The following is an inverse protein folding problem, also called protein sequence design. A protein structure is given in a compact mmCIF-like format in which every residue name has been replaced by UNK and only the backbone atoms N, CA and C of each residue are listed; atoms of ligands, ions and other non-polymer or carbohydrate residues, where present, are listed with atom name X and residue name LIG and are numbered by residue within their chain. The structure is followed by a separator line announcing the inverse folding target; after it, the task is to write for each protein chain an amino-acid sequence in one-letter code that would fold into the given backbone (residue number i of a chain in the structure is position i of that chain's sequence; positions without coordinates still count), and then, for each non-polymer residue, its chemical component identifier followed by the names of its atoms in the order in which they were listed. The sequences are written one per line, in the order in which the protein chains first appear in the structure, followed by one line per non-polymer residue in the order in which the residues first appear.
data_IF_458832760340
#
_entry.id   IF_458832760340
#
_cell.length_a   1.000
_cell.length_b   1.000
_cell.length_c   1.000
_cell.angle_alpha   90.00
_cell.angle_beta   90.00
_cell.angle_gamma   90.00
#
_symmetry.space_group_name_H-M   'P 1'
#
loop_
_entity.id
_entity.type
_entity.pdbx_description
1 polymer ?
#
# COMPACT_ATOMS: atom_id res chain seq x y z
N UNK A 1 -4.85 -38.36 -4.42
CA UNK A 1 -5.58 -37.46 -3.84
C UNK A 1 -6.93 -37.12 -4.77
N UNK A 2 -6.38 -37.24 -6.36
CA UNK A 2 -7.62 -36.38 -7.07
C UNK A 2 -8.51 -37.47 -7.52
N UNK A 3 -8.92 -38.66 -6.78
CA UNK A 3 -10.32 -39.62 -6.46
C UNK A 3 -11.36 -39.01 -5.03
N UNK A 4 -11.49 -37.83 -4.34
CA UNK A 4 -11.83 -37.36 -3.41
C UNK A 4 -13.04 -36.19 -4.25
N UNK A 5 -13.64 -36.73 -4.71
CA UNK A 5 -14.36 -35.57 -5.57
C UNK A 5 -15.32 -35.26 -4.89
N UNK A 6 -15.94 -35.69 -3.79
CA UNK A 6 -16.87 -35.08 -2.61
C UNK A 6 -15.75 -34.30 -1.58
N UNK A 7 -14.83 -33.56 -1.27
CA UNK A 7 -14.38 -33.22 -0.60
C UNK A 7 -14.46 -31.52 -0.53
N UNK A 8 -14.58 -31.13 0.32
CA UNK A 8 -15.12 -29.90 0.44
C UNK A 8 -13.87 -28.72 0.86
N UNK A 9 -13.36 -29.38 1.84
CA UNK A 9 -12.21 -28.55 2.75
C UNK A 9 -10.95 -29.82 2.80
N UNK A 10 -10.20 -29.21 2.60
CA UNK A 10 -8.50 -29.61 2.82
C UNK A 10 -7.46 -29.40 3.43
N UNK A 11 -7.27 -29.19 4.48
CA UNK A 11 -6.06 -28.55 5.31
C UNK A 11 -5.25 -29.49 5.79
N UNK A 12 -4.14 -29.51 4.96
CA UNK A 12 -2.51 -30.22 5.28
C UNK A 12 -1.70 -29.58 5.88
N UNK A 13 -1.97 -28.40 5.95
CA UNK A 13 -0.94 -27.02 6.73
C UNK A 13 -0.09 -27.57 7.86
N UNK A 14 0.98 -26.81 8.20
CA UNK A 14 1.95 -27.49 9.34
C UNK A 14 2.44 -29.12 8.86
N UNK A 15 2.21 -29.47 8.19
CA UNK A 15 2.98 -30.75 8.24
C UNK A 15 4.76 -31.08 7.86
N UNK A 16 4.57 -32.06 7.14
CA UNK A 16 6.72 -32.26 6.95
C UNK A 16 6.31 -32.88 5.55
N UNK A 17 5.45 -32.47 4.54
CA UNK A 17 4.70 -33.18 3.21
C UNK A 17 5.79 -32.83 2.53
N UNK A 18 6.26 -33.43 1.72
CA UNK A 18 7.62 -33.39 0.43
C UNK A 18 6.94 -33.75 -0.63
N UNK A 19 7.95 -32.93 -1.97
CA UNK A 19 7.58 -33.46 -3.56
C UNK A 19 7.06 -32.09 -3.82
N UNK A 20 6.43 -32.47 -5.40
CA UNK A 20 5.70 -31.28 -5.89
C UNK A 20 3.90 -32.03 -6.10
N UNK A 21 3.07 -30.68 -6.02
CA UNK A 21 2.05 -30.61 -5.78
C UNK A 21 1.49 -31.41 -7.15
N UNK A 22 0.27 -32.48 -6.55
CA UNK A 22 0.06 -33.30 -7.71
C UNK A 22 -0.55 -32.54 -8.99
N UNK A 23 -0.84 -32.66 -10.01
CA UNK A 23 -1.87 -32.28 -10.80
C UNK A 23 -3.25 -32.64 -10.58
N UNK A 24 -3.72 -33.74 -10.00
CA UNK A 24 -4.52 -34.63 -9.99
C UNK A 24 -5.33 -33.78 -8.44
N UNK A 25 -4.46 -32.78 -8.21
CA UNK A 25 -5.32 -31.59 -6.88
C UNK A 25 -6.38 -31.09 -8.03
N UNK A 26 -6.51 -30.59 -8.95
CA UNK A 26 -7.42 -30.05 -10.14
C UNK A 26 -8.33 -30.87 -10.10
N UNK A 27 -8.55 -32.29 -9.90
CA UNK A 27 -9.55 -33.09 -9.68
C UNK A 27 -10.35 -32.77 -8.73
N UNK A 28 -10.47 -31.92 -8.02
CA UNK A 28 -11.59 -32.02 -6.67
C UNK A 28 -12.34 -30.53 -6.84
N UNK A 29 -13.33 -30.73 -7.82
CA UNK A 29 -14.50 -29.97 -7.92
C UNK A 29 -14.92 -29.27 -7.25
N UNK A 30 -15.53 -30.30 -5.82
CA UNK A 30 -16.46 -30.20 -4.61
C UNK A 30 -15.48 -29.43 -3.70
N UNK A 31 -13.62 -28.91 -4.19
CA UNK A 31 -13.12 -28.54 -2.79
C UNK A 31 -13.13 -26.88 -3.27
N UNK A 32 -13.72 -25.91 -1.72
CA UNK A 32 -14.05 -24.69 -1.64
C UNK A 32 -12.94 -24.40 -0.34
N UNK A 33 -11.91 -25.14 0.04
CA UNK A 33 -10.34 -24.67 0.63
C UNK A 33 -9.38 -25.22 0.67
N UNK A 34 -8.19 -25.21 0.18
CA UNK A 34 -7.54 -25.75 0.37
C UNK A 34 -6.27 -25.18 1.16
N UNK A 35 -5.86 -25.58 2.22
CA UNK A 35 -4.50 -24.89 2.90
C UNK A 35 -3.62 -26.19 2.60
N UNK A 36 -2.24 -26.11 2.09
CA UNK A 36 -1.10 -26.45 2.03
C UNK A 36 -0.35 -25.91 2.46
N UNK A 37 -0.21 -24.78 3.26
CA UNK A 37 0.67 -24.07 4.00
C UNK A 37 1.48 -24.59 5.25
N UNK A 38 2.98 -24.28 5.54
CA UNK A 38 4.06 -24.99 6.12
C UNK A 38 4.20 -26.29 5.99
N UNK A 39 4.90 -26.46 5.32
CA UNK A 39 5.06 -27.98 4.57
C UNK A 39 6.29 -27.93 3.36
N UNK A 40 7.26 -28.84 2.80
CA UNK A 40 8.48 -28.61 2.09
C UNK A 40 8.04 -28.94 0.63
N UNK A 41 7.15 -28.73 0.45
CA UNK A 41 6.75 -28.90 -1.00
C UNK A 41 7.07 -28.12 -2.13
N UNK A 42 7.41 -28.56 -3.45
CA UNK A 42 8.78 -28.09 -4.53
C UNK A 42 8.11 -28.39 -5.44
N UNK A 43 8.78 -27.78 -6.48
CA UNK A 43 8.70 -27.48 -7.67
C UNK A 43 6.78 -26.27 -8.07
N UNK A 44 6.75 -26.73 -9.76
CA UNK A 44 5.08 -25.98 -10.06
C UNK A 44 4.50 -26.08 -9.37
N UNK A 45 3.60 -24.84 -9.14
CA UNK A 45 1.90 -25.16 -9.16
C UNK A 45 1.45 -25.29 -10.43
N UNK A 46 0.34 -26.86 -10.04
CA UNK A 46 0.38 -26.90 -11.37
C UNK A 46 -0.92 -26.26 -12.31
N UNK A 47 -1.23 -26.28 -13.18
CA UNK A 47 -2.27 -25.69 -14.00
C UNK A 47 -3.14 -25.60 -13.46
N UNK A 48 -3.73 -27.00 -12.99
CA UNK A 48 -4.81 -28.11 -13.14
C UNK A 48 -5.32 -27.64 -11.88
N UNK A 49 -4.55 -27.27 -10.83
CA UNK A 49 -5.05 -26.22 -9.66
C UNK A 49 -6.00 -25.11 -9.56
N UNK A 50 -6.31 -24.51 -11.43
CA UNK A 50 -6.99 -23.20 -11.63
C UNK A 50 -8.19 -23.98 -11.86
N UNK A 51 -8.35 -25.52 -12.32
CA UNK A 51 -9.92 -25.91 -12.00
C UNK A 51 -10.54 -25.50 -10.89
N UNK A 52 -9.97 -25.74 -9.93
CA UNK A 52 -10.89 -25.40 -8.62
C UNK A 52 -11.12 -24.24 -8.01
N UNK A 53 -12.64 -24.21 -8.29
CA UNK A 53 -12.92 -22.74 -8.23
C UNK A 53 -12.93 -22.07 -6.91
N UNK A 54 -11.70 -22.08 -6.51
CA UNK A 54 -11.44 -21.51 -4.71
C UNK A 54 -11.27 -19.63 -5.01
N UNK A 55 -12.44 -19.76 -3.94
CA UNK A 55 -11.85 -18.12 -3.78
C UNK A 55 -11.14 -17.58 -2.60
N UNK A 56 -10.33 -16.27 -3.15
CA UNK A 56 -8.43 -15.53 -2.57
C UNK A 56 -8.55 -16.02 -1.33
N UNK A 57 -9.29 -16.26 -0.02
CA UNK A 57 -9.56 -16.81 1.15
C UNK A 57 -9.50 -18.57 1.34
N UNK A 58 -9.33 -19.21 0.31
CA UNK A 58 -9.46 -20.30 0.02
C UNK A 58 -8.26 -21.50 -0.26
N UNK A 59 -7.00 -20.63 -0.29
CA UNK A 59 -5.99 -21.18 -0.83
C UNK A 59 -5.40 -20.65 -0.26
N UNK A 60 -4.27 -21.19 0.56
CA UNK A 60 -2.69 -21.29 1.61
C UNK A 60 -2.06 -22.02 0.44
N UNK A 61 -0.71 -21.74 0.13
CA UNK A 61 0.38 -22.42 -0.32
C UNK A 61 1.69 -21.74 0.30
N UNK A 62 1.23 -21.21 1.41
CA UNK A 62 3.15 -20.32 2.13
C UNK A 62 3.62 -21.17 2.57
N UNK A 63 4.92 -20.97 3.09
CA UNK A 63 5.72 -21.76 3.29
C UNK A 63 5.80 -22.72 2.66
N UNK A 64 6.14 -22.86 1.87
CA UNK A 64 7.01 -24.30 1.13
C UNK A 64 8.22 -23.75 0.19
N UNK A 65 8.47 -24.66 -0.27
CA UNK A 65 9.55 -24.92 -1.48
C UNK A 65 9.45 -24.53 -2.96
N UNK A 66 8.05 -24.34 -2.99
CA UNK A 66 7.59 -24.32 -4.59
C UNK A 66 8.35 -23.14 -5.45
N UNK A 67 8.46 -23.77 -6.42
CA UNK A 67 9.11 -23.01 -8.25
C UNK A 67 8.74 -22.89 -8.99
N UNK A 68 9.13 -21.72 -10.22
CA UNK A 68 7.95 -21.72 -11.65
C UNK A 68 7.55 -21.28 -11.66
N UNK A 69 6.94 -21.24 -13.31
CA UNK A 69 6.14 -19.34 -13.45
C UNK A 69 4.68 -19.81 -12.90
N UNK A 70 4.03 -18.57 -12.91
CA UNK A 70 2.31 -18.95 -12.26
C UNK A 70 1.91 -19.86 -13.48
N UNK A 71 1.06 -20.44 -13.16
CA UNK A 71 0.20 -21.00 -14.19
C UNK A 71 -0.47 -19.87 -15.31
N UNK A 72 -0.53 -19.63 -16.50
CA UNK A 72 -0.62 -19.25 -17.47
C UNK A 72 -2.32 -18.62 -16.79
N UNK A 73 -3.44 -19.85 -16.92
CA UNK A 73 -4.72 -19.69 -16.15
C UNK A 73 -4.75 -18.67 -15.17
N UNK A 74 -4.09 -18.65 -14.15
CA UNK A 74 -3.59 -17.94 -13.15
C UNK A 74 -3.38 -15.98 -13.62
N UNK A 75 -2.69 -15.90 -14.90
CA UNK A 75 -2.17 -14.64 -15.47
C UNK A 75 -3.25 -14.44 -16.20
N UNK A 76 -4.08 -14.94 -17.23
CA UNK A 76 -4.80 -14.96 -17.88
C UNK A 76 -6.25 -14.26 -17.14
N UNK A 77 -6.36 -14.85 -16.43
CA UNK A 77 -8.02 -14.67 -15.56
C UNK A 77 -7.34 -12.98 -14.72
N UNK A 78 -8.11 -11.97 -15.02
CA UNK A 78 -7.98 -10.48 -15.06
C UNK A 78 -8.06 -10.62 -13.50
N UNK A 79 -7.98 -10.84 -12.77
CA UNK A 79 -8.08 -10.59 -11.06
C UNK A 79 -6.59 -11.23 -10.05
N UNK A 80 -5.54 -11.78 -10.63
CA UNK A 80 -4.37 -11.75 -9.95
C UNK A 80 -3.13 -10.66 -10.38
N UNK A 81 -2.51 -10.42 -9.95
CA UNK A 81 -1.57 -9.35 -9.61
C UNK A 81 0.31 -9.73 -9.24
N UNK A 82 1.40 -10.29 -10.31
CA UNK A 82 2.55 -10.43 -9.77
C UNK A 82 3.33 -9.72 -10.00
N UNK A 83 4.15 -9.19 -8.86
CA UNK A 83 5.41 -9.04 -9.01
C UNK A 83 6.12 -10.11 -8.56
N UNK A 84 7.37 -10.15 -9.85
CA UNK A 84 8.48 -10.30 -9.72
C UNK A 84 9.43 -9.96 -9.50
N UNK A 85 10.48 -11.01 -8.55
CA UNK A 85 11.61 -10.17 -8.45
C UNK A 85 12.70 -10.85 -8.88
N UNK A 86 13.63 -10.06 -9.88
CA UNK A 86 14.67 -10.92 -10.94
C UNK A 86 16.15 -11.43 -9.88
N UNK A 87 16.76 -11.67 -10.17
CA UNK A 87 18.37 -12.06 -9.90
C UNK A 87 19.03 -11.13 -10.36
N UNK A 88 19.42 -10.47 -9.34
CA UNK A 88 20.65 -9.19 -9.70
C UNK A 88 21.79 -9.87 -9.05
N UNK A 89 22.88 -9.06 -9.26
CA UNK A 89 24.53 -9.15 -9.10
C UNK A 89 24.53 -9.34 -7.53
N UNK A 90 25.85 -9.14 -7.00
CA UNK A 90 25.85 -9.81 -5.68
C UNK A 90 25.63 -8.58 -4.54
N UNK A 91 26.18 -7.19 -5.39
CA UNK A 91 25.65 -5.84 -4.07
C UNK A 91 24.47 -5.54 -4.10
N UNK A 92 23.80 -5.46 -5.05
CA UNK A 92 21.91 -5.29 -5.00
C UNK A 92 21.23 -6.40 -4.37
N UNK A 93 21.73 -7.58 -4.10
CA UNK A 93 20.87 -8.88 -3.58
C UNK A 93 20.30 -8.77 -2.60
N UNK A 94 21.56 -8.29 -1.14
CA UNK A 94 20.88 -8.05 -0.12
C UNK A 94 19.51 -7.05 0.04
N UNK A 95 19.71 -5.65 -0.52
CA UNK A 95 18.37 -5.29 -0.68
C UNK A 95 16.86 -5.63 -1.38
N UNK A 96 17.14 -6.60 -2.07
CA UNK A 96 15.74 -6.79 -3.15
C UNK A 96 15.42 -8.02 -2.04
N UNK A 97 16.30 -8.94 -1.20
CA UNK A 97 16.01 -9.72 -0.64
C UNK A 97 15.57 -9.64 0.97
N UNK A 98 15.80 -7.98 1.50
CA UNK A 98 15.35 -7.80 2.34
C UNK A 98 13.74 -7.12 1.85
N UNK A 99 13.93 -6.33 0.89
CA UNK A 99 12.67 -5.97 -0.01
C UNK A 99 11.22 -7.08 0.34
N UNK A 100 11.63 -8.03 -0.49
CA UNK A 100 10.76 -9.47 -0.90
C UNK A 100 10.62 -9.83 0.95
N UNK A 101 11.61 -10.03 1.98
CA UNK A 101 11.08 -10.24 2.72
C UNK A 101 10.35 -9.67 3.90
N UNK A 102 10.58 -7.94 4.15
CA UNK A 102 9.87 -7.35 4.50
C UNK A 102 8.31 -6.73 4.00
N UNK A 103 8.13 -7.23 3.07
CA UNK A 103 6.76 -7.20 2.08
C UNK A 103 6.04 -8.62 2.23
N UNK A 104 6.40 -9.40 2.72
CA UNK A 104 6.03 -10.79 3.04
C UNK A 104 5.59 -10.60 4.43
N UNK A 105 6.30 -10.03 5.50
CA UNK A 105 6.12 -10.45 6.82
C UNK A 105 4.94 -9.15 7.15
N UNK A 106 5.06 -8.25 6.44
CA UNK A 106 3.92 -6.69 6.37
C UNK A 106 2.35 -7.54 5.91
N UNK A 107 2.83 -7.84 5.20
CA UNK A 107 0.90 -8.16 4.19
C UNK A 107 0.74 -9.84 4.74
N UNK A 108 1.70 -10.01 5.19
CA UNK A 108 0.76 -11.45 5.94
C UNK A 108 0.43 -11.63 7.32
N UNK A 109 0.53 -9.94 8.23
CA UNK A 109 0.03 -9.27 9.10
C UNK A 109 -0.93 -8.52 8.95
N UNK A 110 -1.21 -7.51 8.28
CA UNK A 110 -2.08 -6.75 8.05
C UNK A 110 -3.10 -7.18 7.24
N UNK A 111 -4.28 -6.61 7.50
CA UNK A 111 -5.66 -6.07 6.73
C UNK A 111 -6.61 -5.19 6.67
N UNK A 112 -6.50 -4.75 5.71
CA UNK A 112 -7.04 -3.45 6.14
C UNK A 112 -7.77 -2.95 4.59
N UNK A 113 -8.90 -2.51 4.35
CA UNK A 113 -9.66 -2.47 2.78
C UNK A 113 -9.09 -1.47 2.02
N UNK A 114 -7.97 -0.53 2.36
CA UNK A 114 -7.07 0.20 1.68
C UNK A 114 -6.06 -0.07 1.52
N UNK A 115 -5.19 -1.07 1.56
CA UNK A 115 -4.39 -1.97 1.73
C UNK A 115 -4.11 -3.14 0.23
N UNK A 116 -3.14 -3.36 -0.14
CA UNK A 116 -3.25 -5.16 -1.33
C UNK A 116 -3.10 -5.63 -0.43
N UNK A 117 -3.96 -6.44 -1.11
CA UNK A 117 -4.06 -8.16 -0.58
C UNK A 117 -3.00 -9.38 -1.06
N UNK A 118 -2.32 -9.55 0.06
CA UNK A 118 -1.34 -10.99 -0.50
C UNK A 118 -1.84 -11.97 -0.69
N UNK A 119 -1.52 -12.41 -1.82
CA UNK A 119 -2.52 -14.06 -2.02
C UNK A 119 -0.97 -14.88 -1.54
N UNK A 120 -0.26 -14.84 -2.13
CA UNK A 120 1.13 -15.50 -1.90
C UNK A 120 2.41 -15.34 -1.97
N UNK A 121 3.28 -16.20 -2.00
CA UNK A 121 4.94 -15.96 -2.63
C UNK A 121 5.39 -17.34 -2.83
N UNK A 122 6.45 -17.09 -3.65
CA UNK A 122 7.76 -18.10 -3.92
C UNK A 122 9.12 -17.91 -2.96
N UNK A 123 9.61 -17.83 -2.73
CA UNK A 123 10.94 -17.58 -1.98
C UNK A 123 11.56 -18.64 -2.20
N UNK A 124 12.23 -19.21 -3.60
CA UNK A 124 13.19 -19.76 -4.05
C UNK A 124 14.47 -19.02 -4.20
N UNK A 125 16.08 -19.62 -4.28
CA UNK A 125 17.13 -19.08 -4.52
C UNK A 125 17.40 -18.71 -5.96
N UNK A 126 16.22 -19.17 -7.08
CA UNK A 126 16.23 -18.80 -8.33
C UNK A 126 15.44 -17.92 -8.70
N UNK A 127 13.90 -17.98 -7.81
CA UNK A 127 12.92 -17.22 -7.89
C UNK A 127 12.41 -16.77 -6.88
N UNK A 128 11.93 -15.55 -6.94
CA UNK A 128 11.00 -14.83 -6.01
C UNK A 128 10.16 -14.21 -6.27
N UNK A 129 8.57 -14.40 -6.29
CA UNK A 129 7.35 -13.53 -6.49
C UNK A 129 6.50 -13.40 -5.59
N UNK A 130 5.88 -12.47 -5.82
CA UNK A 130 4.49 -12.19 -4.54
C UNK A 130 3.34 -11.79 -5.60
N UNK A 131 2.09 -12.50 -5.65
CA UNK A 131 0.90 -12.73 -5.80
C UNK A 131 -0.29 -11.98 -4.88
N UNK A 132 -0.52 -10.46 -5.53
CA UNK A 132 -1.73 -9.86 -5.12
C UNK A 132 -2.82 -9.79 -5.56
N UNK A 133 -3.39 -9.56 -4.96
CA UNK A 133 -5.01 -8.95 -5.69
C UNK A 133 -4.97 -7.69 -7.00
N UNK A 134 -5.07 -8.26 -8.01
CA UNK A 134 -5.39 -7.39 -9.70
C UNK A 134 -5.81 -6.43 -8.91
N UNK A 135 -5.46 -5.10 -9.01
CA UNK A 135 -5.93 -4.03 -8.67
C UNK A 135 -6.53 -3.57 -10.52
N UNK A 136 -7.79 -3.57 -10.60
CA UNK A 136 -7.63 -2.79 -12.18
C UNK A 136 -7.69 -1.90 -12.80
N UNK A 137 -6.79 -0.33 -12.21
CA UNK A 137 -6.42 0.20 -12.52
C UNK A 137 -5.09 0.35 -12.61
N UNK A 138 -3.95 1.30 -12.72
CA UNK A 138 -3.09 1.30 -12.58
C UNK A 138 -2.60 2.39 -11.13
N UNK A 139 -1.14 2.92 -10.97
CA UNK A 139 -0.79 3.79 -10.17
C UNK A 139 -1.82 5.03 -10.19
N UNK A 140 -1.92 5.50 -9.37
CA UNK A 140 -2.33 7.25 -8.87
C UNK A 140 -1.24 8.01 -9.91
N UNK A 141 -0.18 7.58 -10.33
CA UNK A 141 0.52 8.70 -10.67
C UNK A 141 -0.10 8.12 -12.23
N UNK A 142 0.25 7.39 -12.59
CA UNK A 142 -0.54 7.19 -14.21
C UNK A 142 -1.57 7.95 -14.41
N UNK A 143 -2.54 7.95 -13.30
CA UNK A 143 -3.94 8.48 -13.55
C UNK A 143 -3.65 9.43 -13.30
N UNK A 144 -3.19 10.00 -12.99
CA UNK A 144 -2.68 11.58 -12.30
C UNK A 144 -1.73 12.49 -13.88
N UNK A 145 -0.85 11.74 -14.56
CA UNK A 145 -0.24 12.09 -15.31
C UNK A 145 -0.70 12.11 -16.57
N UNK A 146 -2.27 11.61 -16.98
CA UNK A 146 -2.24 11.50 -18.27
C UNK A 146 -4.24 12.23 -18.03
N UNK A 147 -4.41 13.77 -18.73
CA UNK A 147 -5.27 14.49 -18.70
C UNK A 147 -6.55 13.93 -18.74
N UNK A 148 -6.70 12.85 -19.90
CA UNK A 148 -8.06 12.04 -20.06
C UNK A 148 -8.47 11.30 -18.91
N UNK A 149 -7.28 10.84 -17.95
CA UNK A 149 -7.36 10.15 -17.12
C UNK A 149 -7.68 10.97 -16.09
N UNK A 150 -7.08 11.77 -15.96
CA UNK A 150 -7.24 13.04 -14.13
C UNK A 150 -8.40 13.10 -14.38
N UNK A 151 -9.09 13.34 -15.21
CA UNK A 151 -10.70 13.65 -15.63
C UNK A 151 -11.82 12.92 -14.87
N UNK A 152 -11.33 11.48 -14.75
CA UNK A 152 -12.20 10.59 -14.66
C UNK A 152 -11.73 10.32 -12.77
N UNK A 153 -10.75 11.40 -12.04
CA UNK A 153 -10.60 11.33 -11.08
C UNK A 153 -10.99 12.55 -10.36
N UNK A 154 -12.25 13.12 -10.66
CA UNK A 154 -12.53 14.17 -9.83
C UNK A 154 -12.68 14.70 -8.36
N UNK A 155 -12.63 16.31 -7.89
CA UNK A 155 -12.23 16.05 -6.87
C UNK A 155 -12.89 15.62 -5.79
N UNK A 156 -14.38 14.83 -5.75
CA UNK A 156 -14.73 14.26 -4.63
C UNK A 156 -13.86 13.14 -4.53
N UNK A 157 -13.39 12.50 -5.69
CA UNK A 157 -12.85 10.87 -5.94
C UNK A 157 -11.63 10.99 -5.20
N UNK A 158 -10.67 12.21 -5.87
CA UNK A 158 -9.55 12.63 -4.98
C UNK A 158 -9.23 12.90 -3.55
N UNK A 159 -10.80 13.75 -3.33
CA UNK A 159 -10.65 13.75 -1.84
C UNK A 159 -11.36 11.70 -0.75
N UNK A 160 -11.74 11.63 -1.80
CA UNK A 160 -11.84 9.75 -1.36
C UNK A 160 -10.84 9.32 -1.03
N UNK A 161 -10.05 9.43 -2.16
CA UNK A 161 -8.34 8.82 -2.49
C UNK A 161 -7.34 8.93 -1.26
N UNK A 162 -7.50 10.63 -0.66
CA UNK A 162 -7.17 11.23 0.56
C UNK A 162 -7.56 10.27 1.46
N UNK A 163 -8.81 10.32 1.70
CA UNK A 163 -9.55 10.10 2.86
C UNK A 163 -8.38 8.28 3.21
N UNK A 164 -9.03 7.48 2.10
CA UNK A 164 -8.40 5.53 2.10
C UNK A 164 -7.19 5.78 2.86
N UNK A 165 -6.36 6.81 1.58
CA UNK A 165 -4.71 6.48 2.14
C UNK A 165 -4.62 6.84 3.75
N UNK A 166 -5.35 7.98 4.25
CA UNK A 166 -4.86 8.25 5.93
C UNK A 166 -5.57 7.21 6.22
N UNK A 167 -6.59 6.46 6.13
CA UNK A 167 -7.39 5.34 7.16
C UNK A 167 -6.20 4.19 7.00
N UNK A 168 -5.71 4.03 6.28
CA UNK A 168 -4.71 2.94 5.73
C UNK A 168 -3.32 3.07 6.97
N UNK A 169 -2.76 4.38 6.38
CA UNK A 169 -1.39 4.94 7.16
C UNK A 169 -1.47 4.83 8.84
N UNK A 170 -3.48 5.64 9.61
CA UNK A 170 -3.89 5.67 10.76
C UNK A 170 -3.68 3.68 11.34
N UNK A 171 -4.36 3.14 10.43
CA UNK A 171 -4.24 1.37 10.83
C UNK A 171 -3.00 0.99 10.88
N UNK A 172 -1.94 1.01 9.81
CA UNK A 172 -0.59 0.72 10.46
C UNK A 172 -0.01 1.53 11.28
N UNK A 173 0.10 2.97 11.95
CA UNK A 173 1.11 3.43 12.89
C UNK A 173 -0.12 3.06 14.20
N UNK A 174 -1.00 2.90 14.33
CA UNK A 174 -1.68 2.78 15.91
C UNK A 174 -3.02 1.60 15.99
N UNK A 175 -2.80 1.20 15.15
CA UNK A 175 -4.03 -0.23 15.26
C UNK A 175 -3.11 -1.60 14.85
N UNK A 176 -2.06 -1.71 14.25
CA UNK A 176 -1.05 -2.75 14.51
C UNK A 176 -0.29 -3.07 15.55
N UNK A 177 0.00 -3.79 15.85
CA UNK A 177 0.96 -4.20 17.23
C UNK A 177 1.76 -5.17 16.50
N UNK A 178 3.05 -4.88 16.84
CA UNK A 178 3.68 -3.90 17.04
C UNK A 178 2.92 -2.83 15.76
N UNK A 179 3.28 -1.27 15.67
CA UNK A 179 3.12 -0.70 14.40
C UNK A 179 3.99 -0.82 13.48
N UNK A 180 3.38 -0.27 12.35
CA UNK A 180 3.74 -0.74 11.29
C UNK A 180 4.14 0.69 10.44
N UNK A 181 5.51 0.90 9.59
CA UNK A 181 5.67 2.02 9.43
C UNK A 181 5.67 1.72 7.54
N UNK A 182 5.15 2.19 6.67
CA UNK A 182 5.46 2.35 5.28
C UNK A 182 7.32 2.53 4.63
N UNK A 183 7.43 3.65 5.16
CA UNK A 183 8.95 4.12 4.46
C UNK A 183 9.02 4.99 3.14
N UNK A 184 8.00 4.11 2.68
CA UNK A 184 7.74 4.48 0.77
C UNK A 184 6.66 5.11 0.23
N UNK A 185 5.99 5.84 0.82
CA UNK A 185 4.66 6.48 0.80
C UNK A 185 4.62 7.75 -0.44
N UNK A 186 3.93 7.40 -2.12
CA UNK A 186 3.93 7.72 -2.86
C UNK A 186 2.92 7.57 -3.61
N UNK A 187 2.82 8.64 -5.10
CA UNK A 187 1.46 8.32 -5.92
C UNK A 187 1.69 7.01 -6.96
N UNK A 188 3.04 6.60 -7.06
CA UNK A 188 3.02 5.23 -7.22
C UNK A 188 2.99 4.03 -6.51
N UNK A 189 3.04 4.13 -5.25
CA UNK A 189 2.57 3.04 -4.48
C UNK A 189 1.25 3.22 -3.84
N UNK A 190 0.16 3.97 -4.69
CA UNK A 190 -1.01 4.02 -3.94
C UNK A 190 -1.75 3.10 -5.81
N UNK A 191 -2.66 2.17 -5.78
CA UNK A 191 -3.32 2.10 -6.97
C UNK A 191 -4.84 1.80 -6.77
N UNK A 192 -5.42 2.19 -7.78
CA UNK A 192 -6.92 2.06 -7.62
C UNK A 192 -7.25 1.31 -8.37
N UNK A 193 -8.66 1.07 -7.42
CA UNK A 193 -9.91 0.10 -8.52
C UNK A 193 -10.82 0.57 -9.27
N UNK A 194 -11.68 -0.71 -9.61
CA UNK A 194 -12.70 0.00 -10.61
C UNK A 194 -13.52 1.19 -10.17
N UNK A 195 -13.68 0.99 -8.84
CA UNK A 195 -14.04 2.35 -7.95
C UNK A 195 -13.45 3.08 -8.02
N UNK A 196 -12.52 3.27 -8.35
CA UNK A 196 -11.73 4.38 -7.50
C UNK A 196 -11.06 4.58 -6.27
N UNK A 197 -11.14 3.54 -5.91
CA UNK A 197 -11.21 3.22 -4.03
C UNK A 197 -9.01 2.75 -4.32
N UNK A 198 -8.64 3.90 -2.97
CA UNK A 198 -7.07 3.57 -3.11
C UNK A 198 -6.51 2.04 -2.12
N UNK A 199 -5.58 1.78 -2.91
CA UNK A 199 -4.95 0.81 -2.02
C UNK A 199 -3.71 0.97 -2.17
N UNK A 200 -2.98 1.24 -0.91
CA UNK A 200 -1.82 1.17 -0.82
C UNK A 200 -0.80 -0.19 -1.33
N UNK A 201 0.11 -0.05 -1.96
CA UNK A 201 1.21 -0.87 -2.23
C UNK A 201 2.40 -1.04 -1.69
N UNK A 202 3.50 -1.66 -2.22
CA UNK A 202 4.74 -2.02 -2.13
C UNK A 202 5.56 -1.68 -0.80
N UNK A 203 4.81 -2.78 -0.04
CA UNK A 203 5.96 -3.23 1.56
C UNK A 203 7.27 -3.26 1.61
N UNK A 204 7.80 -3.47 0.50
CA UNK A 204 9.57 -4.14 0.33
C UNK A 204 10.27 -2.62 1.07
N UNK A 205 10.01 -1.84 1.41
CA UNK A 205 10.41 -0.87 2.50
C UNK A 205 9.60 -0.85 3.99
N UNK A 206 9.12 -1.87 4.33
CA UNK A 206 7.91 -1.38 5.24
C UNK A 206 8.65 -2.14 6.25
N UNK A 207 8.68 -1.61 7.78
CA UNK A 207 8.71 -2.19 9.14
C UNK A 207 8.00 -2.39 10.47
N UNK A 208 8.09 -3.22 11.07
CA UNK A 208 7.33 -3.21 12.17
C UNK A 208 8.75 -2.50 13.84
N UNK A 209 7.59 -1.76 13.98
CA UNK A 209 8.46 -0.91 15.23
C UNK A 209 8.93 -1.67 15.80
N UNK A 210 9.57 -2.69 16.60
CA UNK A 210 10.27 -3.25 18.13
C UNK A 210 10.30 -1.94 18.81
N UNK A 211 9.73 -2.45 20.50
CA UNK A 211 10.15 -1.30 21.54
C UNK A 211 11.20 -1.42 22.16
N UNK A 212 12.17 -2.90 21.29
CA UNK A 212 13.32 -2.72 22.35
C UNK A 212 14.51 -2.55 21.38
N UNK A 213 14.54 -2.06 20.04
CA UNK A 213 14.69 -1.96 19.23
C UNK A 213 15.20 -0.28 19.07
N UNK A 214 16.53 0.07 18.89
CA UNK A 214 17.00 1.10 18.73
C UNK A 214 17.14 1.56 17.20
N UNK A 215 16.08 1.12 16.55
CA UNK A 215 15.40 1.31 14.66
C UNK A 215 15.00 2.63 14.97
N UNK A 216 15.92 3.05 14.98
CA UNK A 216 16.26 4.75 14.42
C UNK A 216 17.10 4.34 13.13
N UNK A 217 16.32 4.41 11.89
CA UNK A 217 17.22 5.16 10.51
C UNK A 217 17.66 6.33 10.64
N UNK A 218 19.57 6.03 10.84
CA UNK A 218 19.99 7.42 10.72
C UNK A 218 19.57 7.64 9.00
N UNK A 219 19.38 8.96 8.79
CA UNK A 219 19.53 9.61 7.03
C UNK A 219 20.69 10.49 7.55
N UNK A 220 21.71 9.72 6.58
CA UNK A 220 22.98 10.34 6.37
C UNK A 220 22.90 12.13 6.70
N UNK A 221 23.39 12.69 7.53
CA UNK A 221 24.21 13.81 7.54
C UNK A 221 23.45 14.61 8.30
N UNK A 222 23.71 15.30 9.27
CA UNK A 222 23.35 16.57 11.03
C UNK A 222 21.89 15.78 11.80
N UNK A 223 22.00 15.93 12.76
CA UNK A 223 20.98 15.28 14.05
C UNK A 223 19.62 15.45 13.62
N UNK A 224 19.02 14.86 13.86
CA UNK A 224 18.16 14.67 15.22
C UNK A 224 17.51 13.19 14.73
N UNK A 225 17.05 12.36 16.05
CA UNK A 225 16.12 11.26 16.16
C UNK A 225 15.16 11.60 15.38
N UNK A 226 14.61 11.27 14.33
CA UNK A 226 13.50 11.26 13.93
C UNK A 226 12.46 10.17 13.80
N UNK A 227 11.54 9.96 15.12
CA UNK A 227 10.66 8.56 15.42
C UNK A 227 10.20 8.33 13.90
N UNK A 228 10.50 7.12 13.24
CA UNK A 228 10.52 6.72 12.14
C UNK A 228 9.11 6.39 11.63
N UNK A 229 7.71 6.98 11.99
CA UNK A 229 6.47 6.95 11.47
C UNK A 229 6.26 8.24 10.68
N UNK A 230 7.44 9.35 11.23
CA UNK A 230 7.35 10.64 11.05
C UNK A 230 7.33 11.06 9.38
N UNK A 231 8.41 9.65 8.86
CA UNK A 231 8.44 10.10 7.73
C UNK A 231 7.36 9.87 6.71
N UNK A 232 6.18 8.83 7.11
CA UNK A 232 5.36 8.27 6.35
C UNK A 232 4.25 9.56 6.46
N UNK A 233 3.88 10.19 7.17
CA UNK A 233 3.82 11.22 7.72
C UNK A 233 4.41 12.28 6.78
N UNK A 234 5.28 12.93 6.58
CA UNK A 234 5.95 13.85 5.64
C UNK A 234 5.58 13.30 3.58
N UNK A 235 5.85 11.92 3.67
CA UNK A 235 5.48 11.43 2.48
C UNK A 235 4.25 11.72 1.95
N UNK A 236 3.19 10.90 3.16
CA UNK A 236 1.48 11.35 3.34
C UNK A 236 1.35 12.81 2.87
N UNK A 237 2.14 13.84 3.24
CA UNK A 237 1.96 15.41 3.19
C UNK A 237 2.13 15.83 1.32
N UNK A 238 3.41 15.24 1.05
CA UNK A 238 3.55 15.54 -0.25
C UNK A 238 2.75 15.02 -1.66
N UNK A 239 2.16 13.78 -1.36
CA UNK A 239 1.25 12.97 -1.79
C UNK A 239 -0.51 13.94 -1.64
N UNK A 240 -0.79 14.31 -1.08
CA UNK A 240 -2.12 14.78 -0.55
C UNK A 240 -1.61 16.46 -1.79
N UNK A 241 -0.70 17.33 -1.55
CA UNK A 241 -0.67 18.18 -2.73
C UNK A 241 -0.62 18.15 -4.11
N UNK A 242 0.01 16.43 -4.31
CA UNK A 242 0.70 15.90 -5.71
C UNK A 242 -0.93 15.74 -6.04
N UNK A 243 -1.78 15.25 -5.92
CA UNK A 243 -3.19 14.68 -6.02
C UNK A 243 -4.31 15.92 -5.91
N UNK A 244 -3.97 17.00 -5.24
CA UNK A 244 -4.75 18.33 -5.14
C UNK A 244 -4.11 19.02 -6.72
N UNK A 245 -2.93 19.04 -6.67
CA UNK A 245 -2.57 19.60 -7.94
C UNK A 245 -2.20 19.16 -9.60
N UNK A 246 -2.48 17.68 -9.37
CA UNK A 246 -2.53 16.98 -10.70
C UNK A 246 -1.00 16.84 -10.84
N UNK A 247 -0.04 17.27 -10.10
CA UNK A 247 1.24 17.24 -10.05
C UNK A 247 2.16 17.49 -9.25
N UNK A 248 3.84 16.80 -9.19
CA UNK A 248 4.62 16.49 -8.29
C UNK A 248 4.67 18.05 -7.43
N UNK A 249 4.68 18.29 -6.55
CA UNK A 249 4.96 19.42 -5.77
C UNK A 249 6.10 20.40 -5.45
N UNK A 250 6.88 19.65 -6.14
CA UNK A 250 8.30 20.31 -5.97
C UNK A 250 8.51 22.27 -5.90
N UNK A 251 7.88 22.43 -7.14
CA UNK A 251 7.91 24.19 -6.92
C UNK A 251 7.04 24.40 -5.81
N UNK A 252 5.77 24.08 -5.22
CA UNK A 252 4.90 24.80 -4.05
C UNK A 252 5.91 24.64 -3.09
N UNK A 253 6.74 23.30 -2.63
CA UNK A 253 7.41 22.92 -1.22
C UNK A 253 8.57 24.23 -1.33
N UNK A 254 9.25 23.90 -2.58
CA UNK A 254 9.78 24.93 -2.51
C UNK A 254 9.99 26.52 -1.94
N UNK A 255 9.08 27.31 -2.70
CA UNK A 255 7.94 27.90 -2.21
C UNK A 255 8.01 28.31 -0.79
N UNK A 256 7.00 27.17 -0.56
CA UNK A 256 7.41 27.15 1.47
C UNK A 256 7.95 26.69 2.33
N UNK A 257 9.60 27.07 1.47
CA UNK A 257 10.80 26.69 2.12
C UNK A 257 11.45 28.08 1.97
N UNK A 258 10.78 28.80 1.42
CA UNK A 258 11.41 30.39 1.50
C UNK A 258 10.63 31.32 2.40
N UNK A 259 11.28 31.97 3.07
CA UNK A 259 10.95 33.45 4.03
C UNK A 259 9.62 34.08 3.28
N UNK A 260 9.93 34.33 2.02
CA UNK A 260 9.20 35.46 1.31
C UNK A 260 7.74 34.68 1.13
N UNK A 261 7.49 33.72 1.49
CA UNK A 261 6.01 33.02 0.74
C UNK A 261 4.93 34.17 0.24
N UNK A 262 4.79 34.41 -0.94
CA UNK A 262 4.33 34.78 -1.85
C UNK A 262 2.51 34.33 -1.68
N UNK A 263 1.51 35.04 -1.07
CA UNK A 263 0.08 34.43 -0.58
C UNK A 263 0.01 33.63 -1.95
N UNK A 264 -0.20 32.18 -2.07
CA UNK A 264 -0.32 31.40 -2.90
C UNK A 264 -1.74 31.51 -2.89
N UNK A 265 -2.75 31.77 -4.21
CA UNK A 265 -4.02 31.54 -4.05
C UNK A 265 -4.05 30.00 -4.24
N UNK A 266 -5.15 29.37 -3.75
CA UNK A 266 -6.01 28.34 -4.22
C UNK A 266 -6.02 28.19 -5.78
N UNK A 267 -6.62 28.96 -6.65
CA UNK A 267 -6.72 28.66 -7.81
C UNK A 267 -5.81 28.19 -8.34
N UNK A 268 -4.43 28.57 -8.48
CA UNK A 268 -3.15 28.56 -8.84
C UNK A 268 -2.69 27.01 -8.10
N UNK A 269 -2.94 26.77 -7.42
CA UNK A 269 -2.72 25.61 -7.16
C UNK A 269 -3.51 24.02 -7.32
N UNK A 270 -4.99 24.58 -7.55
CA UNK A 270 -5.83 23.69 -8.00
C UNK A 270 -5.66 22.82 -9.34
N UNK A 271 -5.72 21.51 -9.76
CA UNK A 271 -5.25 21.10 -11.32
C UNK A 271 -5.74 21.38 -12.12
N UNK A 272 -5.39 22.27 -13.14
CA UNK A 272 -6.19 22.94 -14.36
C UNK A 272 -6.87 21.81 -14.92
N UNK A 273 -6.66 20.99 -14.97
CA UNK A 273 -7.44 19.68 -15.79
C UNK A 273 -8.74 19.42 -15.37
N UNK A 274 -8.99 19.82 -14.23
CA UNK A 274 -10.71 19.88 -13.29
C UNK A 274 -11.27 21.13 -13.48
N UNK A 275 -12.37 21.34 -13.52
CA UNK A 275 -13.19 22.45 -13.55
C UNK A 275 -13.45 23.05 -12.31
N UNK A 276 -13.37 24.11 -11.87
CA UNK A 276 -13.79 24.49 -10.47
C UNK A 276 -14.43 23.66 -9.69
N UNK A 277 -13.68 23.76 -8.13
CA UNK A 277 -14.49 23.32 -7.36
C UNK A 277 -15.85 23.72 -6.84
N UNK A 278 -17.10 23.37 -6.34
CA UNK A 278 -18.63 23.62 -5.42
C UNK A 278 -17.69 24.48 -4.47
N UNK A 279 -18.48 25.27 -3.92
CA UNK A 279 -18.14 25.26 -2.53
C UNK A 279 -18.13 24.58 -1.23
N UNK A 280 -18.81 23.64 -1.31
CA UNK A 280 -18.34 22.25 -0.11
C UNK A 280 -16.88 21.83 -0.45
N UNK A 281 -16.69 21.41 -1.74
CA UNK A 281 -15.46 20.70 -2.33
C UNK A 281 -14.22 21.48 -2.14
N UNK A 282 -14.25 22.58 -2.08
CA UNK A 282 -13.51 23.75 -2.40
C UNK A 282 -12.79 23.60 -0.48
N UNK A 283 -14.50 24.16 0.26
CA UNK A 283 -13.73 24.32 1.48
C UNK A 283 -13.02 22.70 1.88
N UNK A 284 -13.39 21.50 1.46
CA UNK A 284 -13.03 19.94 2.27
C UNK A 284 -11.39 20.29 1.17
N UNK A 285 -10.88 20.70 -0.10
CA UNK A 285 -9.66 21.08 -0.40
C UNK A 285 -8.67 21.56 0.42
N UNK A 286 -9.41 23.32 0.97
CA UNK A 286 -8.26 23.53 1.68
C UNK A 286 -8.20 22.86 2.73
N UNK A 287 -9.31 22.35 3.19
CA UNK A 287 -8.63 21.80 4.38
C UNK A 287 -7.70 20.53 4.43
N UNK A 288 -7.60 19.67 3.58
CA UNK A 288 -6.80 18.72 3.06
C UNK A 288 -4.92 19.57 2.52
N UNK A 289 -5.07 20.67 2.20
CA UNK A 289 -4.34 21.09 1.96
C UNK A 289 -3.46 22.03 3.35
N UNK A 290 -4.41 22.29 4.23
CA UNK A 290 -3.72 22.62 5.15
C UNK A 290 -2.77 21.83 6.21
N UNK A 291 -3.45 20.26 6.25
CA UNK A 291 -2.84 19.07 6.95
C UNK A 291 -1.79 19.32 5.78
N UNK A 292 -1.70 18.82 5.18
CA UNK A 292 -0.60 18.65 4.08
C UNK A 292 0.41 19.19 4.18
N UNK A 293 0.15 20.62 4.45
CA UNK A 293 1.42 21.28 5.03
C UNK A 293 1.93 21.54 6.43
N UNK A 294 0.81 21.30 6.97
CA UNK A 294 1.52 20.12 8.45
C UNK A 294 2.21 19.52 8.61
N UNK A 295 2.24 18.78 7.48
CA UNK A 295 2.79 17.15 7.45
C UNK A 295 4.32 17.45 6.88
N UNK A 296 4.32 18.31 5.93
CA UNK A 296 5.43 18.86 5.37
C UNK A 296 6.50 19.73 6.84
N UNK A 297 5.86 19.56 7.94
CA UNK A 297 6.67 20.56 8.65
C UNK A 297 8.38 20.18 8.79
N UNK A 298 9.04 20.90 8.75
CA UNK A 298 10.53 20.24 8.75
C UNK A 298 10.90 19.81 10.27
N UNK A 299 10.48 19.93 11.15
CA UNK A 299 10.80 19.60 12.58
C UNK A 299 9.71 17.99 12.48
N UNK A 300 9.98 17.41 12.91
CA UNK A 300 9.50 15.62 12.63
C UNK A 300 8.34 15.58 13.65
N UNK A 301 8.88 16.30 15.18
CA UNK A 301 7.89 16.34 16.48
C UNK A 301 6.54 17.19 16.11
N UNK A 302 6.84 18.23 15.28
CA UNK A 302 5.32 19.01 14.92
C UNK A 302 4.38 18.25 13.79
N UNK A 303 4.77 17.51 13.34
CA UNK A 303 4.64 17.16 12.52
C UNK A 303 2.83 16.18 13.41
N UNK A 304 1.24 16.44 12.76
CA UNK A 304 0.71 15.73 13.35
C UNK A 304 0.28 14.33 13.26
N UNK A 305 -0.23 13.48 13.79
CA UNK A 305 -0.10 11.85 14.00
C UNK A 305 -1.33 11.24 13.02
N UNK A 306 -1.18 10.21 12.34
CA UNK A 306 -1.71 10.12 11.11
C UNK A 306 -3.31 9.72 11.99
N UNK A 307 -3.14 9.14 12.91
CA UNK A 307 -4.56 9.04 13.63
C UNK A 307 -5.59 10.00 13.83
N UNK A 308 -4.32 11.29 14.22
CA UNK A 308 -5.33 12.76 14.62
C UNK A 308 -5.93 13.60 12.76
N UNK A 309 -5.20 13.12 11.90
CA UNK A 309 -5.52 12.97 10.62
C UNK A 309 -6.87 12.67 9.87
N UNK A 310 -6.71 11.26 10.66
CA UNK A 310 -7.98 10.77 9.94
C UNK A 310 -9.21 11.24 11.00
N UNK A 311 -8.89 11.31 12.16
CA UNK A 311 -10.51 12.48 12.97
C UNK A 311 -11.27 12.80 12.53
N UNK A 312 -10.20 14.02 12.27
CA UNK A 312 -10.60 15.34 11.71
C UNK A 312 -10.82 15.40 10.18
N UNK A 313 -10.43 14.19 9.13
CA UNK A 313 -11.02 14.00 7.86
C UNK A 313 -12.67 13.44 7.92
N UNK A 314 -12.61 12.81 9.00
CA UNK A 314 -13.67 12.06 9.03
C UNK A 314 -15.01 12.60 9.85
N UNK A 315 -15.11 14.23 10.18
CA UNK A 315 -15.96 14.78 10.91
C UNK A 315 -16.14 16.26 9.69
N UNK A 316 -17.56 16.42 9.69
CA UNK A 316 -18.45 17.01 9.17
C UNK A 316 -17.89 19.00 9.83
N UNK A 317 -17.30 19.82 9.14
CA UNK A 317 -16.38 20.65 8.78
C UNK A 317 -17.28 21.21 10.07
N UNK A 318 -18.28 21.18 10.47
CA UNK A 318 -18.75 22.49 11.60
C UNK A 318 -18.34 22.38 13.18
N UNK A 319 -17.55 20.54 13.14
CA UNK A 319 -16.62 20.59 14.45
C UNK A 319 -15.36 20.75 14.02
N UNK A 320 -14.75 21.67 12.89
CA UNK A 320 -13.61 22.31 12.78
C UNK A 320 -13.17 23.87 13.09
N UNK A 321 -13.67 24.60 13.66
CA UNK A 321 -13.48 25.66 13.78
C UNK A 321 -13.09 25.88 15.20
N UNK A 322 -13.30 24.95 15.93
CA UNK A 322 -12.34 24.74 17.23
C UNK A 322 -10.92 24.23 17.04
N UNK A 323 -10.27 23.83 16.09
CA UNK A 323 -9.06 22.98 15.49
C UNK A 323 -8.29 24.19 15.55
N UNK A 324 -8.32 25.42 15.06
CA UNK A 324 -7.53 26.55 14.59
C UNK A 324 -6.78 26.54 15.79
N UNK A 325 -7.15 26.77 17.09
CA UNK A 325 -6.56 26.35 18.56
C UNK A 325 -5.60 25.47 18.87
N UNK A 326 -5.45 24.98 18.54
CA UNK A 326 -4.68 23.33 18.75
C UNK A 326 -2.92 23.41 17.01
N UNK A 327 -2.96 24.36 16.58
CA UNK A 327 -1.91 24.85 16.09
C UNK A 327 -0.87 25.61 16.93
N UNK A 328 0.00 24.37 17.55
CA UNK A 328 0.85 25.94 18.12
C UNK A 328 2.08 26.17 17.04
N UNK A 329 1.56 27.69 16.66
CA UNK A 329 2.13 28.63 15.98
C UNK A 329 3.61 28.37 16.38
N UNK A 330 4.45 27.93 16.51
CA UNK A 330 6.07 27.68 17.36
C UNK A 330 6.83 29.21 16.43
N UNK A 331 7.06 30.40 17.57
CA UNK A 331 7.66 31.25 17.00
C UNK A 331 8.80 30.73 16.76
#
# INVERSE_FOLDING_TARGET
MGNLKNLYRLDLSKNTFTGSIPMEIGDMEQLTLLDLSHNKLYGSIPEQMWKLNLSHRDLDLSYNDLEGPIPKAWRDNKGDAVKKFHHLEAEEKAYYETGFTNEIQALTRIKHRNIVELYGFCSHPRCKFLVYEYIERESLAYLLGIEAKATELNWRKRLNVIKGVTHALSYCHHDCTPPLIHRDISSNNVLLDADLEPHIADFGMAKFLNPDSSNCTVLAGTFEYIAPEKCDVYSFGVLVLEIIMGRHPSELISLLSSPNAKDIVLKDVLDPCLPPPTQSVAQDLVFSMMLAIACLHTNPKSRPAMQYISRVLGSPMNSHCNLSAEFPCGN
#
